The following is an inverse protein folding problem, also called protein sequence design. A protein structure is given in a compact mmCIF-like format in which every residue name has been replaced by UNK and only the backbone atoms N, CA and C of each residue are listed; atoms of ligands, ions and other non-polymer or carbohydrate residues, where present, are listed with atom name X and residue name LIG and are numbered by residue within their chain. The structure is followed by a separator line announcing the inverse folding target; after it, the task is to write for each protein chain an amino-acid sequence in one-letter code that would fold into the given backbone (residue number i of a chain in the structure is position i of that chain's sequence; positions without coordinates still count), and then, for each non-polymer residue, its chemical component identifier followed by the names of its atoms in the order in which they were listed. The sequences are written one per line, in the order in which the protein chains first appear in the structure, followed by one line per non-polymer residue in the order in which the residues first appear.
data_IF_738893945263
#
_entry.id   IF_738893945263
#
_cell.length_a   1.000
_cell.length_b   1.000
_cell.length_c   1.000
_cell.angle_alpha   90.00
_cell.angle_beta   90.00
_cell.angle_gamma   90.00
#
_symmetry.space_group_name_H-M   'P 1'
#
loop_
_entity.id
_entity.type
_entity.pdbx_description
1 polymer ?
#
# COMPACT_ATOMS: atom_id res chain seq x y z
N UNK A 1 30.68 12.50 20.72
CA UNK A 1 28.67 12.04 20.12
C UNK A 1 29.01 11.16 18.64
N UNK A 2 28.44 9.68 19.11
CA UNK A 2 28.15 8.92 18.04
C UNK A 2 27.26 8.94 16.74
N UNK A 3 26.13 9.55 17.38
CA UNK A 3 25.13 9.68 16.36
C UNK A 3 25.46 10.47 15.10
N UNK A 4 26.06 10.99 14.45
CA UNK A 4 26.25 11.08 13.25
C UNK A 4 26.53 9.45 12.18
N UNK A 5 27.31 8.86 12.68
CA UNK A 5 27.32 7.68 12.31
C UNK A 5 26.17 6.88 11.43
N UNK A 6 25.26 7.07 12.23
CA UNK A 6 23.98 6.14 12.03
C UNK A 6 23.05 7.04 10.87
N UNK A 7 23.39 8.45 10.77
CA UNK A 7 23.00 8.68 9.42
C UNK A 7 23.56 8.66 7.73
N UNK A 8 25.00 7.52 8.32
CA UNK A 8 25.49 7.61 7.00
C UNK A 8 24.51 6.09 6.82
N UNK A 9 23.09 5.69 6.55
CA UNK A 9 22.75 4.67 6.31
C UNK A 9 23.33 4.48 4.67
N UNK A 10 24.45 3.76 4.69
CA UNK A 10 24.61 2.96 3.05
C UNK A 10 23.42 2.92 2.38
N UNK A 11 23.46 3.45 0.97
CA UNK A 11 22.54 4.18 0.12
C UNK A 11 21.79 2.57 -0.11
N UNK A 12 20.36 2.40 0.47
CA UNK A 12 20.29 1.32 0.53
C UNK A 12 20.20 0.40 -0.77
N UNK A 13 21.15 -0.69 0.03
CA UNK A 13 21.54 -1.34 -1.88
C UNK A 13 20.17 -1.41 -2.67
N UNK A 14 20.54 -1.59 -4.01
CA UNK A 14 19.44 -1.66 -4.89
C UNK A 14 18.17 -2.98 -4.82
N UNK A 15 19.03 -3.92 -4.02
CA UNK A 15 18.16 -5.19 -3.05
C UNK A 15 17.24 -4.64 -2.38
N UNK A 16 17.82 -3.94 -0.95
CA UNK A 16 16.70 -3.46 -0.78
C UNK A 16 15.38 -2.39 -1.05
N UNK A 17 15.63 -1.58 -2.24
CA UNK A 17 15.07 -0.94 -2.97
C UNK A 17 13.07 -2.07 -3.91
N UNK A 18 14.77 -2.84 -4.25
CA UNK A 18 13.53 -4.16 -4.79
C UNK A 18 12.86 -4.75 -3.90
N UNK A 19 13.36 -5.19 -2.78
CA UNK A 19 12.18 -5.78 -1.74
C UNK A 19 11.00 -5.03 -1.02
N UNK A 20 11.64 -3.60 -0.77
CA UNK A 20 10.78 -2.46 -0.69
C UNK A 20 9.30 -2.11 -1.52
N UNK A 21 10.11 -2.47 -2.83
CA UNK A 21 9.25 -1.89 -4.22
C UNK A 21 8.09 -3.20 -4.26
N UNK A 22 8.18 -4.03 -3.62
CA UNK A 22 7.29 -5.86 -3.93
C UNK A 22 6.83 -5.50 -2.43
N UNK A 23 7.19 -4.89 -1.67
CA UNK A 23 6.47 -5.43 -0.32
C UNK A 23 4.67 -3.80 -0.24
N UNK A 24 5.39 -2.82 -1.14
CA UNK A 24 4.70 -2.04 -1.34
C UNK A 24 3.40 -2.42 -2.50
N UNK A 25 3.89 -3.02 -3.68
CA UNK A 25 3.26 -3.82 -4.49
C UNK A 25 2.03 -4.65 -3.88
N UNK A 26 2.67 -5.42 -2.97
CA UNK A 26 1.55 -6.40 -2.37
C UNK A 26 0.84 -5.88 -1.34
N UNK A 27 1.58 -4.73 -0.79
CA UNK A 27 0.37 -4.38 0.87
C UNK A 27 -0.36 -3.06 0.28
N UNK A 28 -0.22 -2.77 -0.62
CA UNK A 28 -1.17 -0.89 -1.40
C UNK A 28 -1.82 -1.41 -2.33
N UNK A 29 -0.96 -1.88 -3.68
CA UNK A 29 -1.45 -2.37 -5.17
C UNK A 29 -2.57 -3.67 -4.98
N UNK A 30 -1.99 -4.71 -4.28
CA UNK A 30 -3.20 -5.75 -4.49
C UNK A 30 -4.37 -5.35 -3.60
N UNK A 31 -4.52 -4.87 -2.19
CA UNK A 31 -5.97 -4.46 -2.00
C UNK A 31 -6.64 -3.23 -2.67
N UNK A 32 -5.84 -2.53 -2.67
CA UNK A 32 -6.43 -1.23 -4.01
C UNK A 32 -7.02 -2.28 -5.23
N UNK A 33 -5.86 -2.87 -6.03
CA UNK A 33 -6.97 -3.38 -7.08
C UNK A 33 -7.46 -4.21 -7.04
N UNK A 34 -7.99 -5.24 -5.58
CA UNK A 34 -8.87 -6.07 -4.97
C UNK A 34 -10.23 -5.47 -4.95
N UNK A 35 -10.24 -3.99 -3.94
CA UNK A 35 -10.92 -3.47 -3.85
C UNK A 35 -11.51 -2.76 -4.89
N UNK A 36 -10.97 -2.26 -6.25
CA UNK A 36 -11.56 -1.66 -7.62
C UNK A 36 -12.04 -2.63 -7.85
N UNK A 37 -11.53 -4.09 -8.09
CA UNK A 37 -12.33 -5.38 -8.70
C UNK A 37 -13.52 -5.84 -7.94
N UNK A 38 -13.34 -5.98 -6.65
CA UNK A 38 -14.95 -6.66 -5.64
C UNK A 38 -15.84 -5.31 -5.98
N UNK A 39 -15.08 -4.14 -5.38
CA UNK A 39 -16.23 -2.93 -6.15
C UNK A 39 -17.19 -2.26 -6.99
N UNK A 40 -16.62 -3.16 -8.39
CA UNK A 40 -17.04 -3.50 -9.11
C UNK A 40 -18.12 -4.82 -9.48
N UNK A 41 -17.86 -5.46 -9.02
CA UNK A 41 -18.85 -6.89 -8.90
C UNK A 41 -19.79 -7.03 -7.69
N UNK A 42 -19.58 -6.15 -6.35
CA UNK A 42 -20.50 -5.79 -5.47
C UNK A 42 -21.23 -4.33 -6.06
N UNK A 43 -22.70 -4.37 -6.07
CA UNK A 43 -22.79 -3.33 -6.13
C UNK A 43 -22.85 -2.81 -4.92
N UNK A 44 -22.50 -1.53 -4.61
CA UNK A 44 -22.37 -1.26 -3.14
C UNK A 44 -24.17 -0.79 -2.82
N UNK A 45 -24.35 -1.58 -1.92
CA UNK A 45 -25.95 -1.53 -1.40
C UNK A 45 -25.95 -0.96 -0.91
N UNK A 46 -25.87 0.76 -1.27
CA UNK A 46 -26.00 2.27 -0.24
C UNK A 46 -27.83 1.59 0.09
N UNK A 47 -27.54 1.40 0.98
CA UNK A 47 -29.16 0.79 1.81
C UNK A 47 -28.83 2.39 2.47
N UNK A 48 -29.30 3.65 1.78
CA UNK A 48 -29.75 4.51 2.10
C UNK A 48 -30.63 5.66 1.40
N UNK A 49 -31.89 4.95 0.85
CA UNK A 49 -32.84 5.23 0.38
C UNK A 49 -34.05 4.51 0.68
N UNK A 50 -34.31 4.68 2.03
CA UNK A 50 -34.85 4.52 2.92
C UNK A 50 -35.65 5.68 3.91
N UNK A 51 -36.25 7.22 2.87
CA UNK A 51 -37.06 7.43 3.96
C UNK A 51 -37.56 8.88 3.02
N UNK A 52 -38.43 8.68 1.79
CA UNK A 52 -39.35 9.61 2.24
C UNK A 52 -40.11 9.12 0.88
#
# INVERSE_FOLDING_TARGET
MPLRRLLEVEAPGPMRYIIGAIIMMVGVVLPVGYMMFRNKRVPNSSTYAKQT
#
